data_IF_089876886785
#
_entry.id   IF_089876886785
#
_cell.length_a   1.000
_cell.length_b   1.000
_cell.length_c   1.000
_cell.angle_alpha   90.00
_cell.angle_beta   90.00
_cell.angle_gamma   90.00
#
_symmetry.space_group_name_H-M   'P 1'
#
loop_
_entity.id
_entity.type
_entity.pdbx_description
1 polymer ?
#
# COMPACT_ATOMS: atom_id res chain seq x y z
N UNK A 1 -36.54 -6.29 -14.30
CA UNK A 1 -35.91 -5.97 -12.83
C UNK A 1 -34.65 -6.36 -11.59
N UNK A 2 -33.33 -6.34 -12.14
CA UNK A 2 -31.93 -6.74 -11.85
C UNK A 2 -31.71 -6.04 -10.98
N UNK A 3 -31.41 -7.25 -9.53
CA UNK A 3 -30.97 -6.35 -8.23
C UNK A 3 -29.32 -5.67 -8.91
N UNK A 4 -29.37 -4.16 -7.96
CA UNK A 4 -27.91 -3.47 -8.18
C UNK A 4 -27.06 -4.79 -7.77
N UNK A 5 -25.90 -4.75 -9.15
CA UNK A 5 -24.42 -4.72 -8.74
C UNK A 5 -24.06 -4.25 -7.11
N UNK A 6 -23.98 -4.80 -6.64
CA UNK A 6 -23.43 -4.61 -4.66
C UNK A 6 -21.49 -4.42 -5.18
N UNK A 7 -20.94 -2.85 -4.74
CA UNK A 7 -19.66 -2.84 -4.98
C UNK A 7 -19.02 -4.36 -4.22
N UNK A 8 -18.29 -4.67 -4.95
CA UNK A 8 -17.33 -5.54 -5.27
C UNK A 8 -15.59 -4.67 -3.82
N UNK A 9 -16.09 -4.37 -2.36
CA UNK A 9 -15.06 -4.35 -1.74
C UNK A 9 -15.03 -5.12 -0.43
N UNK A 10 -15.75 -6.03 -0.59
CA UNK A 10 -15.65 -7.06 0.94
C UNK A 10 -14.19 -7.84 0.40
N UNK A 11 -13.15 -7.54 1.14
CA UNK A 11 -11.72 -7.98 1.42
C UNK A 11 -12.23 -9.44 2.33
N UNK A 12 -12.11 -10.51 1.13
CA UNK A 12 -12.20 -11.76 1.79
C UNK A 12 -11.41 -12.11 3.07
N UNK A 13 -11.40 -11.95 3.93
CA UNK A 13 -10.81 -12.00 5.50
C UNK A 13 -11.95 -12.38 6.43
N UNK A 14 -12.84 -13.02 6.16
CA UNK A 14 -13.72 -13.30 7.20
C UNK A 14 -13.21 -15.06 7.58
N UNK A 15 -12.21 -15.08 8.29
CA UNK A 15 -12.02 -16.58 8.45
C UNK A 15 -10.40 -16.97 7.62
N UNK A 16 -9.69 -16.56 7.01
CA UNK A 16 -8.86 -17.02 6.26
C UNK A 16 -7.63 -15.77 7.17
N UNK A 17 -6.30 -16.77 7.42
CA UNK A 17 -5.54 -16.06 8.37
C UNK A 17 -4.35 -15.22 6.75
N UNK A 18 -4.05 -14.32 7.73
CA UNK A 18 -3.52 -12.97 6.86
C UNK A 18 -2.01 -13.83 6.03
N UNK A 19 -1.60 -14.75 6.49
CA UNK A 19 -0.54 -15.19 5.79
C UNK A 19 -0.77 -16.84 4.48
N UNK A 20 -1.99 -17.00 4.64
CA UNK A 20 -2.96 -17.37 3.72
C UNK A 20 -2.88 -16.48 2.60
N UNK A 21 -3.85 -15.27 2.96
CA UNK A 21 -3.82 -14.20 1.88
C UNK A 21 -3.05 -13.61 1.09
N UNK A 22 -1.93 -13.44 1.83
CA UNK A 22 -0.24 -13.15 1.77
C UNK A 22 -0.11 -14.11 0.20
N UNK A 23 -0.18 -15.51 0.85
CA UNK A 23 0.74 -16.59 -0.21
C UNK A 23 -0.19 -16.44 -1.23
N UNK A 24 -1.68 -16.31 -1.61
CA UNK A 24 -2.25 -16.37 -2.51
C UNK A 24 -2.23 -15.14 -3.59
N UNK A 25 -1.49 -14.47 -3.03
CA UNK A 25 -1.37 -13.05 -4.04
C UNK A 25 0.20 -12.86 -4.51
N UNK A 26 0.97 -14.13 -3.96
CA UNK A 26 2.15 -13.85 -4.38
C UNK A 26 2.76 -13.03 -3.16
N UNK A 27 2.55 -12.22 -2.15
CA UNK A 27 2.62 -11.31 -1.19
C UNK A 27 3.83 -11.70 -0.09
N UNK A 28 5.31 -11.26 -0.33
CA UNK A 28 6.17 -11.80 0.26
C UNK A 28 6.05 -10.97 2.08
N UNK A 29 6.22 -11.29 2.98
CA UNK A 29 6.79 -10.25 4.25
C UNK A 29 7.87 -9.33 3.82
N UNK A 30 8.16 -8.32 3.87
CA UNK A 30 8.89 -7.87 3.95
C UNK A 30 10.10 -7.82 5.03
N UNK A 31 11.41 -7.97 4.34
CA UNK A 31 12.36 -8.98 5.74
C UNK A 31 13.27 -7.41 6.40
N UNK A 32 13.00 -6.47 5.41
CA UNK A 32 14.41 -5.55 5.89
C UNK A 32 13.72 -4.29 4.79
N UNK A 33 14.40 -2.83 5.71
CA UNK A 33 13.71 -1.69 4.90
C UNK A 33 14.64 -1.66 3.09
N UNK A 34 16.05 -2.46 3.07
CA UNK A 34 16.67 -2.39 1.88
C UNK A 34 16.38 -3.07 0.51
N UNK A 35 15.12 -4.17 1.20
CA UNK A 35 13.85 -4.80 0.73
C UNK A 35 13.44 -3.56 -0.42
N UNK A 36 12.75 -2.52 0.37
CA UNK A 36 11.85 -1.70 -0.29
C UNK A 36 12.52 -0.74 -1.07
N UNK A 37 13.80 -0.53 -1.11
CA UNK A 37 15.06 0.14 -2.00
C UNK A 37 15.05 -0.11 -3.30
N UNK A 38 14.07 0.05 -4.54
CA UNK A 38 13.64 -0.36 -5.71
C UNK A 38 14.65 1.19 -6.61
N UNK A 39 15.32 1.01 -7.27
CA UNK A 39 16.20 1.85 -8.25
C UNK A 39 14.86 2.36 -9.13
N UNK A 40 13.87 1.78 -9.56
CA UNK A 40 12.71 2.06 -10.35
C UNK A 40 11.59 2.55 -9.88
N UNK A 41 11.62 2.50 -8.20
CA UNK A 41 10.15 2.93 -7.54
C UNK A 41 9.98 4.37 -8.01
N UNK A 42 11.01 5.36 -8.46
CA UNK A 42 10.43 6.62 -8.58
C UNK A 42 10.94 6.81 -10.51
N UNK A 43 10.16 7.61 -11.19
CA UNK A 43 10.06 7.92 -12.36
C UNK A 43 11.52 9.21 -12.39
N UNK A 44 11.45 9.64 -11.42
CA UNK A 44 12.49 11.06 -11.55
C UNK A 44 12.71 11.18 -9.67
N UNK A 45 14.47 11.75 -9.71
CA UNK A 45 14.36 12.01 -8.65
C UNK A 45 13.59 13.45 -7.72
N UNK A 46 12.57 14.10 -9.07
CA UNK A 46 11.96 15.14 -8.51
C UNK A 46 10.64 14.88 -7.60
N UNK A 47 10.09 13.62 -8.47
CA UNK A 47 8.76 12.97 -8.04
C UNK A 47 9.20 12.33 -6.44
N UNK A 48 10.61 11.73 -5.96
CA UNK A 48 11.26 11.51 -5.29
C UNK A 48 11.27 12.41 -4.19
N UNK A 49 11.63 13.65 -4.42
CA UNK A 49 11.55 14.98 -3.69
C UNK A 49 9.92 15.60 -3.21
N UNK A 50 9.39 15.29 -4.20
CA UNK A 50 8.08 15.68 -4.17
C UNK A 50 7.30 14.96 -2.94
N UNK A 51 7.51 13.59 -3.22
CA UNK A 51 7.27 12.03 -2.08
C UNK A 51 7.26 13.38 -0.62
N UNK A 52 8.79 13.57 -0.46
CA UNK A 52 9.06 14.01 1.02
C UNK A 52 8.37 15.26 1.28
N UNK A 53 8.36 16.14 0.46
CA UNK A 53 7.80 17.16 1.06
C UNK A 53 6.50 16.85 1.55
N UNK A 54 5.51 16.05 0.78
CA UNK A 54 4.17 16.02 1.39
C UNK A 54 4.38 14.91 2.47
N UNK A 55 5.19 13.92 2.32
CA UNK A 55 5.22 13.21 3.79
C UNK A 55 5.42 14.21 5.03
N UNK A 56 6.29 15.21 4.66
CA UNK A 56 6.77 16.21 5.81
C UNK A 56 6.15 17.15 6.34
N UNK A 57 5.19 17.10 5.43
CA UNK A 57 3.89 18.21 5.72
C UNK A 57 2.79 17.70 6.55
N UNK A 58 2.62 16.56 5.64
CA UNK A 58 1.67 15.27 6.51
C UNK A 58 1.78 15.51 7.82
N UNK A 59 3.20 14.99 8.21
CA UNK A 59 3.74 14.42 9.77
C UNK A 59 3.51 15.92 10.44
N UNK A 60 4.14 17.09 10.13
CA UNK A 60 3.66 18.44 10.83
C UNK A 60 2.45 18.79 10.84
N UNK A 61 1.22 18.64 9.97
CA UNK A 61 0.04 18.86 10.22
C UNK A 61 -0.41 17.94 11.35
N UNK A 62 -0.17 17.10 11.96
CA UNK A 62 -0.69 15.77 12.50
C UNK A 62 0.03 16.39 14.34
N UNK A 63 1.04 17.14 14.40
CA UNK A 63 1.51 17.98 15.55
C UNK A 63 0.79 19.12 15.52
N UNK A 64 -0.16 19.55 14.66
CA UNK A 64 -0.54 20.96 14.93
C UNK A 64 -1.99 21.11 15.69
#
# INVERSE_FOLDING_TARGET
>A
MTPGAQPASRWPIDGIPIEEVFRSQGVRPVGSLRELAHPELWDSDEDYENFLADLYASRHSDIG
#
